data_IF_118589497764
#
_entry.id   IF_118589497764
#
_cell.length_a   1.000
_cell.length_b   1.000
_cell.length_c   1.000
_cell.angle_alpha   90.00
_cell.angle_beta   90.00
_cell.angle_gamma   90.00
#
_symmetry.space_group_name_H-M   'P 1'
#
loop_
_entity.id
_entity.type
_entity.pdbx_description
1 polymer ?
#
# COMPACT_ATOMS: atom_id res chain seq x y z
N UNK A 1 -6.55 -0.13 24.04
CA UNK A 1 -5.15 0.88 23.37
C UNK A 1 -5.25 -0.02 21.84
N UNK A 2 -5.28 0.49 20.63
CA UNK A 2 -5.22 -0.17 19.78
C UNK A 2 -3.57 0.04 19.18
N UNK A 3 -2.42 -0.72 19.17
CA UNK A 3 -1.26 -0.73 18.45
C UNK A 3 -1.39 -0.35 16.92
N UNK A 4 -0.66 0.85 16.87
CA UNK A 4 -1.20 1.42 15.67
C UNK A 4 -0.21 0.58 14.56
N UNK A 5 -1.07 0.31 13.53
CA UNK A 5 0.19 -0.93 12.78
C UNK A 5 1.22 -0.02 11.76
N UNK A 6 2.51 -0.72 11.98
CA UNK A 6 3.48 0.26 11.50
C UNK A 6 3.88 -0.73 10.00
N UNK A 7 4.74 0.13 9.26
CA UNK A 7 4.75 -0.61 7.43
C UNK A 7 5.71 -1.92 8.13
N UNK A 8 6.52 -2.10 8.96
CA UNK A 8 7.45 -3.00 9.02
C UNK A 8 6.56 -4.73 9.81
N UNK A 9 5.21 -4.67 10.23
CA UNK A 9 4.43 -5.27 10.76
C UNK A 9 3.67 -5.62 9.70
N UNK A 10 3.37 -5.41 7.93
CA UNK A 10 2.78 -5.45 6.73
C UNK A 10 3.84 -6.43 6.54
N UNK A 11 3.36 -7.73 5.62
CA UNK A 11 4.21 -8.34 4.58
C UNK A 11 4.15 -8.43 3.26
N UNK A 12 5.39 -7.54 1.83
CA UNK A 12 5.11 -7.31 1.11
C UNK A 12 5.36 -8.25 0.42
N UNK A 13 5.09 -9.14 -0.42
CA UNK A 13 5.15 -9.99 -1.16
C UNK A 13 5.46 -9.23 -2.58
N UNK A 14 6.18 -9.24 -3.69
CA UNK A 14 6.49 -9.42 -4.96
C UNK A 14 5.60 -10.67 -6.10
N UNK A 15 4.69 -9.86 -6.55
CA UNK A 15 3.94 -10.20 -7.40
C UNK A 15 4.24 -10.61 -9.24
N UNK A 16 4.48 -11.29 -9.89
CA UNK A 16 5.37 -11.02 -10.97
C UNK A 16 4.22 -10.90 -11.78
N UNK A 17 3.12 -11.36 -11.80
CA UNK A 17 2.03 -11.13 -12.86
C UNK A 17 1.69 -9.04 -13.02
N UNK A 18 1.57 -8.98 -11.37
CA UNK A 18 1.21 -7.43 -11.42
C UNK A 18 2.68 -6.63 -11.35
N UNK A 19 3.67 -7.33 -11.67
CA UNK A 19 4.71 -6.42 -11.51
C UNK A 19 5.12 -5.52 -10.68
N UNK A 20 4.59 -5.80 -9.20
CA UNK A 20 4.18 -5.26 -7.63
C UNK A 20 4.53 -5.69 -6.61
N UNK A 21 4.44 -5.04 -5.51
CA UNK A 21 4.64 -4.97 -3.90
C UNK A 21 3.27 -5.32 -3.50
N UNK A 22 2.85 -6.46 -2.96
CA UNK A 22 1.29 -6.02 -2.64
C UNK A 22 1.32 -7.34 -1.39
N UNK A 23 0.57 -6.51 -0.44
CA UNK A 23 0.12 -6.40 1.26
C UNK A 23 -1.67 -6.10 1.42
N UNK A 24 -1.49 -7.31 1.98
CA UNK A 24 -3.58 -7.00 2.56
C UNK A 24 -2.97 -6.43 4.36
N UNK A 25 -4.24 -5.35 4.58
CA UNK A 25 -4.65 -4.90 5.47
C UNK A 25 -6.40 -4.22 5.64
N UNK A 26 -6.48 -5.27 6.85
CA UNK A 26 -8.07 -4.97 7.31
C UNK A 26 -9.21 -4.39 6.47
N UNK A 27 -8.91 -5.47 4.69
CA UNK A 27 -10.13 -5.52 3.89
C UNK A 27 -10.04 -4.56 2.72
N UNK A 28 -8.50 -4.18 2.72
CA UNK A 28 -8.00 -3.26 1.80
C UNK A 28 -6.73 -3.66 1.18
N UNK A 29 -6.26 -3.82 -0.13
CA UNK A 29 -5.18 -4.61 -0.97
C UNK A 29 -4.14 -3.20 -1.13
N UNK A 30 -2.99 -3.41 -0.23
CA UNK A 30 -2.02 -2.49 -0.48
C UNK A 30 -1.01 -2.89 -1.63
N UNK A 31 -1.01 -1.78 -2.89
CA UNK A 31 0.29 -2.18 -3.89
C UNK A 31 1.41 -1.19 -4.33
N UNK A 32 2.13 -1.60 -4.38
CA UNK A 32 3.47 -0.73 -4.06
C UNK A 32 4.23 -1.29 -5.86
N UNK A 33 3.59 -0.19 -6.96
CA UNK A 33 4.44 -0.38 -8.14
C UNK A 33 5.83 0.16 -8.38
N UNK A 34 7.20 -0.81 -8.31
CA UNK A 34 8.32 0.20 -8.85
C UNK A 34 8.15 0.97 -10.17
N UNK A 35 8.68 2.11 -10.26
CA UNK A 35 8.81 2.73 -11.33
C UNK A 35 10.30 3.72 -12.18
N UNK A 36 10.62 3.73 -13.03
CA UNK A 36 11.67 3.89 -13.41
C UNK A 36 12.41 5.07 -12.36
N UNK A 37 11.37 5.79 -11.90
CA UNK A 37 12.21 7.37 -11.51
C UNK A 37 11.12 7.33 -9.70
N UNK A 38 10.92 6.11 -9.22
CA UNK A 38 10.19 6.04 -8.40
C UNK A 38 9.91 4.89 -7.96
N UNK A 39 8.05 5.07 -6.87
CA UNK A 39 7.36 3.98 -6.99
C UNK A 39 5.97 4.40 -6.85
N UNK A 40 4.71 4.10 -7.55
CA UNK A 40 3.64 4.35 -7.38
C UNK A 40 3.12 3.60 -6.26
N UNK A 41 1.95 4.00 -5.50
CA UNK A 41 1.34 3.35 -5.11
C UNK A 41 -0.22 3.57 -5.04
N UNK A 42 -0.61 2.60 -4.86
CA UNK A 42 -2.50 2.63 -4.67
C UNK A 42 -2.82 1.22 -3.68
N UNK A 43 -4.50 1.47 -3.68
CA UNK A 43 -4.95 1.04 -2.82
C UNK A 43 -6.14 0.37 -3.40
N UNK A 44 -6.74 -1.11 -3.03
CA UNK A 44 -7.98 -1.82 -3.30
C UNK A 44 -8.78 -2.01 -2.29
N UNK A 45 -9.91 -1.48 -2.45
CA UNK A 45 -10.94 -1.57 -1.44
C UNK A 45 -11.94 -2.99 -1.64
N UNK A 46 -11.76 -4.07 -2.64
CA UNK A 46 -12.28 -4.84 -3.44
C UNK A 46 -13.20 -4.41 -4.30
N UNK A 47 -13.42 -3.47 -4.52
CA UNK A 47 -14.27 -2.78 -5.77
C UNK A 47 -13.67 -1.95 -6.36
N UNK A 48 -12.97 -1.38 -5.66
CA UNK A 48 -12.62 0.57 -6.33
C UNK A 48 -10.78 0.42 -6.08
N UNK A 49 -10.12 1.30 -6.92
CA UNK A 49 -9.00 1.42 -6.98
C UNK A 49 -8.66 2.88 -7.10
N UNK A 50 -7.46 3.15 -5.84
CA UNK A 50 -7.18 4.38 -5.46
C UNK A 50 -5.82 4.60 -5.36
N UNK A 51 -5.45 5.07 -6.65
CA UNK A 51 -4.00 6.16 -6.69
C UNK A 51 -3.69 6.85 -5.97
N UNK A 52 -2.68 6.71 -5.08
CA UNK A 52 -2.04 7.75 -4.42
C UNK A 52 -1.29 8.65 -4.84
N UNK A 53 -0.35 8.44 -5.90
CA UNK A 53 0.84 8.93 -6.65
C UNK A 53 1.92 8.32 -6.50
N UNK A 54 3.16 9.12 -7.11
CA UNK A 54 4.66 8.08 -6.88
C UNK A 54 5.26 9.14 -5.98
N UNK A 55 5.78 8.27 -5.45
CA UNK A 55 7.11 8.25 -4.33
C UNK A 55 7.77 8.19 -4.70
N UNK A 56 9.60 8.99 -3.99
CA UNK A 56 10.53 9.08 -4.16
C UNK A 56 11.16 7.55 -3.89
N UNK A 57 10.74 6.80 -2.90
CA UNK A 57 11.15 5.50 -2.45
C UNK A 57 10.38 4.70 -1.77
N UNK A 58 10.74 3.53 -2.04
CA UNK A 58 9.51 2.35 -1.29
C UNK A 58 9.07 2.47 -0.28
N UNK A 59 9.57 2.72 1.38
CA UNK A 59 9.12 2.83 2.17
C UNK A 59 8.53 4.10 2.14
N UNK A 60 8.33 5.25 1.39
CA UNK A 60 7.18 6.66 1.34
C UNK A 60 5.99 6.00 0.85
N UNK A 61 6.04 4.76 -0.41
CA UNK A 61 5.01 4.97 -0.90
C UNK A 61 4.41 3.81 0.18
N UNK A 62 4.92 2.96 0.17
CA UNK A 62 4.09 1.63 1.32
C UNK A 62 3.31 2.18 2.65
N UNK A 63 4.21 3.20 3.19
CA UNK A 63 4.02 4.27 4.76
C UNK A 63 2.29 5.24 3.82
N UNK A 64 2.68 5.48 2.64
CA UNK A 64 1.45 6.52 2.19
C UNK A 64 0.20 5.34 2.07
N UNK A 65 0.63 4.38 1.52
CA UNK A 65 -0.71 3.16 1.03
C UNK A 65 -1.12 3.06 2.70
N UNK A 66 -0.31 2.61 4.03
CA UNK A 66 -0.99 2.15 4.56
C UNK A 66 -1.85 3.07 5.93
N UNK A 67 -1.28 4.30 5.48
CA UNK A 67 -2.21 5.45 5.99
C UNK A 67 -3.30 5.59 5.17
N UNK A 68 -3.41 5.55 3.94
CA UNK A 68 -4.58 5.48 3.03
C UNK A 68 -5.65 4.45 3.58
N UNK A 69 -5.27 3.27 3.41
CA UNK A 69 -5.59 2.38 4.08
C UNK A 69 -6.15 2.45 4.73
N UNK A 70 -6.02 2.83 6.07
CA UNK A 70 -6.08 2.81 7.47
C UNK A 70 -7.40 4.14 7.69
N UNK A 71 -7.48 5.15 6.79
CA UNK A 71 -8.37 5.71 6.98
C UNK A 71 -9.87 5.07 6.16
N UNK A 72 -10.07 4.55 5.51
CA UNK A 72 -10.79 3.31 5.09
C UNK A 72 -11.32 2.71 6.11
N UNK A 73 -10.68 2.17 6.61
CA UNK A 73 -10.90 1.24 7.65
C UNK A 73 -11.30 1.75 9.39
N UNK A 74 -11.06 2.67 9.47
CA UNK A 74 -11.71 3.59 10.40
C UNK A 74 -13.12 4.57 9.99
N UNK A 75 -13.96 4.21 10.87
CA UNK A 75 -15.36 5.43 10.47
C UNK A 75 -15.38 6.49 10.88
#
# INVERSE_FOLDING_TARGET
>A
MTSALRIDDLEFTYDDDLSSYASYVAGIDIVVQPLRDGFAAEIIDGVDVYQLGTFPSDRWAKVAALQAAMKFVEP
#
